data_IF_961902769593
#
_entry.id   IF_961902769593
#
_cell.length_a   1.000
_cell.length_b   1.000
_cell.length_c   1.000
_cell.angle_alpha   90.00
_cell.angle_beta   90.00
_cell.angle_gamma   90.00
#
_symmetry.space_group_name_H-M   'P 1'
#
loop_
_entity.id
_entity.type
_entity.pdbx_description
1 polymer ?
#
# COMPACT_ATOMS: atom_id res chain seq x y z
N UNK A 1 12.46 15.29 -2.33
CA UNK A 1 13.00 15.22 -0.89
C UNK A 1 12.25 14.09 0.27
N UNK A 2 10.69 14.68 0.23
CA UNK A 2 9.99 14.54 1.37
C UNK A 2 10.26 12.99 1.89
N UNK A 3 10.30 12.13 1.15
CA UNK A 3 10.13 10.59 1.14
C UNK A 3 11.00 9.73 2.15
N UNK A 4 12.18 10.80 2.38
CA UNK A 4 12.80 10.10 3.85
C UNK A 4 12.31 9.75 4.95
N UNK A 5 11.62 10.44 5.04
CA UNK A 5 10.48 11.10 6.52
C UNK A 5 9.47 9.37 6.85
N UNK A 6 9.40 9.00 5.39
CA UNK A 6 8.04 7.66 5.62
C UNK A 6 9.10 6.91 6.34
N UNK A 7 10.01 5.97 6.01
CA UNK A 7 10.32 4.99 6.80
C UNK A 7 10.63 5.48 8.58
N UNK A 8 11.08 6.28 8.60
CA UNK A 8 10.88 6.98 10.47
C UNK A 8 9.79 6.41 10.94
N UNK A 9 8.23 7.18 9.95
CA UNK A 9 7.08 7.22 10.38
C UNK A 9 6.46 6.20 10.66
N UNK A 10 6.77 5.36 10.00
CA UNK A 10 6.91 3.74 9.89
C UNK A 10 7.22 2.86 11.27
N UNK A 11 8.64 3.57 11.33
CA UNK A 11 8.87 3.10 12.61
C UNK A 11 8.07 3.67 14.19
N UNK A 12 7.51 4.25 13.80
CA UNK A 12 6.54 5.37 14.69
C UNK A 12 5.60 5.11 15.65
N UNK A 13 4.87 4.27 14.84
CA UNK A 13 3.44 3.03 14.88
C UNK A 13 3.28 1.65 14.71
N UNK A 14 2.50 1.26 15.08
CA UNK A 14 2.45 -0.52 14.71
C UNK A 14 2.37 -0.72 13.23
N UNK A 15 3.53 -1.80 13.29
CA UNK A 15 3.57 -2.09 11.26
C UNK A 15 2.87 -2.93 11.09
N UNK A 16 1.81 -2.23 10.42
CA UNK A 16 1.12 -3.64 9.77
C UNK A 16 1.43 -3.62 8.59
N UNK A 17 1.28 -5.03 7.85
CA UNK A 17 1.12 -5.48 6.58
C UNK A 17 0.10 -4.32 5.85
N UNK A 18 -0.68 -3.71 6.05
CA UNK A 18 -1.02 -2.83 5.12
C UNK A 18 -0.71 -1.79 4.74
N UNK A 19 0.13 -0.83 5.88
CA UNK A 19 1.10 0.10 6.22
C UNK A 19 2.30 -0.15 5.06
N UNK A 20 3.10 -1.62 4.89
CA UNK A 20 3.24 -1.59 4.23
C UNK A 20 3.61 -1.66 2.72
N UNK A 21 2.03 -2.51 2.48
CA UNK A 21 1.83 -2.48 0.91
C UNK A 21 1.41 -1.36 0.51
N UNK A 22 0.78 -0.09 0.98
CA UNK A 22 0.52 1.23 1.00
C UNK A 22 2.29 2.05 0.43
N UNK A 23 3.15 1.45 1.68
CA UNK A 23 4.46 2.33 1.38
C UNK A 23 4.88 2.13 0.22
N UNK A 24 5.26 0.60 -0.08
CA UNK A 24 5.85 -0.28 -1.19
C UNK A 24 4.83 0.52 -2.95
N UNK A 25 3.48 0.22 -2.54
CA UNK A 25 2.85 0.95 -3.52
C UNK A 25 2.68 2.32 -4.03
N UNK A 26 2.78 3.09 -3.05
CA UNK A 26 2.99 4.47 -2.98
C UNK A 26 4.58 4.80 -3.88
N UNK A 27 5.49 4.31 -3.56
CA UNK A 27 6.76 4.31 -3.80
C UNK A 27 7.06 3.95 -5.21
N UNK A 28 6.52 3.15 -5.50
CA UNK A 28 7.16 1.69 -6.39
C UNK A 28 8.39 1.48 -6.62
N UNK A 29 9.02 1.35 -7.51
CA UNK A 29 10.59 0.54 -7.77
C UNK A 29 11.35 1.51 -7.09
N UNK A 30 10.89 2.70 -6.45
CA UNK A 30 12.06 4.04 -5.51
C UNK A 30 12.01 3.53 -4.17
N UNK A 31 11.15 2.59 -3.35
CA UNK A 31 10.76 2.31 -2.32
C UNK A 31 12.37 1.93 -1.39
N UNK A 32 13.38 1.46 -2.28
CA UNK A 32 14.75 0.63 -1.94
C UNK A 32 15.57 2.17 -1.60
N UNK A 33 15.48 3.16 -2.91
CA UNK A 33 15.66 4.43 -3.00
C UNK A 33 15.98 4.41 -1.28
N UNK A 34 14.14 4.87 -1.24
CA UNK A 34 14.19 5.83 0.25
C UNK A 34 14.43 5.26 1.28
N UNK A 35 14.40 4.02 1.14
CA UNK A 35 15.13 2.94 2.53
C UNK A 35 16.96 3.45 2.74
N UNK A 36 17.56 3.65 1.73
CA UNK A 36 19.01 4.56 1.81
C UNK A 36 18.97 5.47 2.26
N UNK A 37 18.49 6.22 1.59
CA UNK A 37 18.20 7.83 2.23
C UNK A 37 17.69 8.03 3.27
N UNK A 38 17.01 7.52 4.03
CA UNK A 38 16.36 7.63 5.45
C UNK A 38 17.69 6.47 6.32
N UNK A 39 18.45 5.37 5.85
CA UNK A 39 19.67 4.98 6.26
C UNK A 39 20.65 5.92 6.48
N UNK A 40 20.94 6.90 5.60
CA UNK A 40 21.95 7.95 5.38
C UNK A 40 22.05 8.44 6.66
N UNK A 41 20.67 9.19 6.28
CA UNK A 41 20.20 10.54 7.45
C UNK A 41 20.53 10.05 8.53
N UNK A 42 19.80 8.64 9.14
CA UNK A 42 20.19 7.81 10.46
C UNK A 42 21.45 7.61 11.16
N UNK A 43 22.53 7.68 9.92
CA UNK A 43 23.83 7.63 9.83
C UNK A 43 24.46 9.08 10.57
N UNK A 44 24.03 9.88 10.12
CA UNK A 44 24.44 11.52 9.80
C UNK A 44 24.15 11.80 11.47
N UNK A 45 22.59 11.42 11.57
CA UNK A 45 22.11 11.64 12.97
C UNK A 45 22.15 10.70 14.21
N UNK A 46 23.27 10.69 14.67
CA UNK A 46 23.67 10.38 16.31
C UNK A 46 23.69 8.70 16.02
N UNK A 47 23.26 8.43 14.70
CA UNK A 47 24.41 6.62 14.77
C UNK A 47 22.75 5.95 14.81
N UNK A 48 21.64 6.33 15.25
CA UNK A 48 20.46 5.21 15.76
C UNK A 48 19.92 5.10 14.37
N UNK A 49 20.27 4.20 13.60
CA UNK A 49 19.65 3.07 12.66
C UNK A 49 19.13 1.53 13.10
N UNK A 50 19.07 1.16 14.24
CA UNK A 50 18.76 -0.01 14.87
C UNK A 50 17.55 -0.40 14.33
N UNK A 51 16.78 0.75 14.83
CA UNK A 51 15.12 0.79 13.86
C UNK A 51 14.97 0.12 13.13
N UNK A 52 15.25 1.14 12.12
CA UNK A 52 15.21 1.00 10.75
C UNK A 52 16.21 -0.75 10.26
N UNK A 53 16.86 -1.11 10.51
CA UNK A 53 17.13 -2.51 10.36
C UNK A 53 16.01 -3.56 10.26
N UNK A 54 15.21 -3.56 11.40
CA UNK A 54 13.90 -4.31 11.71
C UNK A 54 13.09 -4.13 10.72
N UNK A 55 12.61 -2.60 10.48
CA UNK A 55 11.39 -2.54 9.30
C UNK A 55 11.90 -2.93 8.01
N UNK A 56 13.66 -2.60 7.82
CA UNK A 56 13.67 -2.98 6.04
C UNK A 56 13.46 -4.74 6.05
N UNK A 57 14.29 -5.37 7.03
CA UNK A 57 13.95 -6.95 6.51
C UNK A 57 12.90 -6.89 6.76
N UNK A 58 11.90 -6.33 7.49
CA UNK A 58 10.07 -6.71 7.20
C UNK A 58 9.67 -6.83 6.04
N UNK A 59 9.73 -4.79 5.14
CA UNK A 59 9.77 -4.88 4.59
C UNK A 59 10.24 -5.33 3.45
N UNK A 60 11.35 -5.62 3.09
CA UNK A 60 12.19 -6.98 1.85
C UNK A 60 11.44 -8.15 2.35
N UNK A 61 11.16 -8.62 3.27
CA UNK A 61 10.42 -10.27 3.39
C UNK A 61 8.74 -10.18 2.17
N UNK A 62 9.04 -8.90 3.15
CA UNK A 62 6.67 -8.84 2.57
C UNK A 62 6.59 -8.36 1.27
N UNK A 63 7.80 -7.70 0.50
CA UNK A 63 7.78 -7.69 -0.92
C UNK A 63 8.16 -8.74 -1.56
N UNK A 64 8.82 -9.53 -1.26
CA UNK A 64 9.29 -11.02 -2.02
C UNK A 64 8.31 -12.08 -1.81
N UNK A 65 7.47 -12.01 -0.35
CA UNK A 65 6.29 -12.94 -0.83
C UNK A 65 4.81 -12.29 -1.19
N UNK A 66 4.56 -11.23 -1.59
CA UNK A 66 3.75 -10.67 -1.96
C UNK A 66 3.85 -10.93 -3.60
N UNK A 67 5.18 -10.75 -4.19
CA UNK A 67 5.34 -11.14 -5.47
C UNK A 67 5.40 -12.22 -5.51
N UNK A 68 5.48 -13.45 -4.62
CA UNK A 68 5.65 -14.82 -5.01
C UNK A 68 3.79 -15.19 -5.35
N UNK A 69 2.98 -13.95 -4.89
CA UNK A 69 1.42 -14.02 -4.60
C UNK A 69 1.07 -13.66 -5.72
N UNK A 70 1.69 -12.82 -6.65
CA UNK A 70 1.24 -11.91 -7.71
C UNK A 70 0.09 -12.77 -9.01
N UNK A 71 -0.49 -13.88 -8.25
CA UNK A 71 -1.74 -14.57 -9.08
C UNK A 71 -3.06 -13.91 -8.26
N UNK A 72 -2.93 -12.39 -7.72
CA UNK A 72 -4.18 -11.99 -7.17
C UNK A 72 -5.13 -11.29 -8.54
N UNK A 73 -6.33 -12.09 -8.87
CA UNK A 73 -7.51 -11.51 -9.39
C UNK A 73 -7.67 -10.83 -8.88
N UNK A 74 -8.04 -9.71 -8.96
CA UNK A 74 -8.78 -8.38 -8.51
C UNK A 74 -10.32 -9.09 -8.55
N UNK A 75 -11.56 -8.93 -7.61
CA UNK A 75 -13.13 -8.75 -7.97
C UNK A 75 -13.73 -8.10 -8.51
N UNK A 76 -13.21 -6.99 -8.85
CA UNK A 76 -13.71 -5.85 -9.80
C UNK A 76 -12.54 -4.88 -10.78
N UNK A 77 -12.82 -4.51 -11.68
CA UNK A 77 -12.12 -3.62 -12.60
C UNK A 77 -12.49 -2.61 -12.83
N UNK A 78 -12.27 -1.53 -13.58
CA UNK A 78 -12.54 0.02 -13.79
C UNK A 78 -13.69 -0.22 -14.89
N UNK A 79 -14.26 -1.25 -15.71
CA UNK A 79 -15.50 -1.71 -16.40
C UNK A 79 -16.45 -2.00 -15.54
N UNK A 80 -16.37 -2.94 -14.47
CA UNK A 80 -17.41 -2.46 -13.10
C UNK A 80 -18.00 -1.18 -12.67
N UNK A 81 -16.43 -0.31 -12.39
CA UNK A 81 -16.99 1.66 -11.92
C UNK A 81 -17.81 1.55 -12.84
N UNK A 82 -17.67 1.83 -13.76
CA UNK A 82 -18.19 2.44 -15.20
C UNK A 82 -19.75 2.05 -14.79
N UNK A 83 -20.08 0.54 -15.12
CA UNK A 83 -21.22 0.02 -15.05
C UNK A 83 -22.16 0.59 -13.84
N UNK A 84 -21.25 1.05 -12.77
CA UNK A 84 -22.05 1.54 -11.17
C UNK A 84 -22.47 3.18 -12.04
N UNK A 85 -22.21 3.96 -12.69
CA UNK A 85 -22.46 5.12 -13.41
C UNK A 85 -21.40 5.77 -13.30
N UNK A 86 -20.00 5.68 -12.84
CA UNK A 86 -18.79 6.55 -12.57
C UNK A 86 -18.14 7.11 -13.96
N UNK A 87 -17.89 8.42 -14.01
CA UNK A 87 -17.29 8.77 -14.99
C UNK A 87 -15.83 8.46 -14.63
N UNK A 88 -14.67 7.86 -15.86
CA UNK A 88 -13.74 7.75 -15.83
C UNK A 88 -12.77 8.92 -15.02
N UNK A 89 -11.90 8.83 -13.70
CA UNK A 89 -11.33 9.80 -13.39
C UNK A 89 -10.15 9.83 -12.13
N UNK A 90 -9.55 10.47 -11.47
CA UNK A 90 -8.39 10.06 -10.59
C UNK A 90 -9.10 8.89 -9.13
N UNK A 91 -10.00 9.24 -9.34
CA UNK A 91 -11.10 8.36 -7.77
C UNK A 91 -11.04 6.99 -8.07
N UNK A 92 -11.12 6.46 -9.65
CA UNK A 92 -10.86 5.38 -9.52
C UNK A 92 -9.67 4.51 -9.12
N UNK A 93 -8.92 4.99 -9.43
CA UNK A 93 -7.52 4.50 -8.60
C UNK A 93 -7.83 4.36 -7.14
N UNK A 94 -8.53 5.26 -6.76
CA UNK A 94 -8.49 5.16 -5.05
C UNK A 94 -9.48 4.19 -4.19
N UNK A 95 -10.82 3.98 -5.42
CA UNK A 95 -11.48 3.33 -5.01
C UNK A 95 -11.27 1.77 -5.16
N UNK A 96 -10.94 1.43 -6.23
CA UNK A 96 -9.61 -0.02 -6.72
C UNK A 96 -8.47 -0.47 -5.88
N UNK A 97 -8.03 0.54 -5.58
CA UNK A 97 -6.76 0.35 -4.15
C UNK A 97 -7.23 -0.16 -3.01
N UNK A 98 -8.70 0.69 -2.64
CA UNK A 98 -9.28 0.01 -1.45
C UNK A 98 -9.76 -1.19 -1.59
N UNK A 99 -10.73 -1.45 -2.43
CA UNK A 99 -11.07 -2.55 -2.66
C UNK A 99 -10.38 -3.53 -3.12
N UNK A 100 -9.37 -3.54 -3.30
CA UNK A 100 -7.76 -4.36 -3.59
C UNK A 100 -7.17 -4.93 -1.94
N UNK A 101 -6.97 -3.84 -1.31
CA UNK A 101 -6.61 -4.05 -0.09
C UNK A 101 -7.89 -4.78 0.93
N UNK A 102 -9.18 -4.36 0.87
CA UNK A 102 -10.20 -5.12 1.60
C UNK A 102 -9.92 -6.32 0.94
N UNK A 103 -9.77 -6.80 -0.14
CA UNK A 103 -9.92 -8.11 -0.25
C UNK A 103 -8.28 -8.81 0.04
N UNK A 104 -7.40 -8.48 -0.23
CA UNK A 104 -6.19 -9.53 0.41
C UNK A 104 -5.93 -9.50 1.76
N UNK A 105 -6.76 -8.27 2.91
CA UNK A 105 -7.06 -8.12 4.24
C UNK A 105 -8.29 -9.74 4.16
N UNK A 106 -8.43 -9.55 3.28
CA UNK A 106 -9.40 -11.54 3.47
C UNK A 106 -10.88 -11.27 3.80
N UNK A 107 -11.29 -9.64 3.56
CA UNK A 107 -12.61 -8.89 4.32
C UNK A 107 -13.38 -8.73 3.50
N UNK A 108 -13.23 -8.69 2.11
CA UNK A 108 -14.10 -8.91 0.89
C UNK A 108 -13.26 -10.68 0.03
N UNK A 109 -14.45 -11.53 -0.34
CA UNK A 109 -14.06 -12.78 -1.29
C UNK A 109 -14.56 -12.55 -2.47
N UNK A 110 -15.56 -11.86 -2.33
CA UNK A 110 -16.97 -12.07 -3.48
C UNK A 110 -17.25 -10.60 -4.84
N UNK A 111 -17.28 -10.56 -5.39
CA UNK A 111 -17.71 -9.41 -6.68
C UNK A 111 -18.82 -8.77 -5.88
N UNK A 112 -19.72 -9.50 -5.46
CA UNK A 112 -21.20 -8.82 -4.77
C UNK A 112 -20.49 -7.81 -3.41
N UNK A 113 -19.51 -8.01 -2.95
CA UNK A 113 -19.18 -7.44 -1.32
C UNK A 113 -18.44 -6.25 -2.14
N UNK A 114 -17.58 -6.66 -3.16
CA UNK A 114 -16.70 -5.40 -3.85
C UNK A 114 -17.38 -4.20 -4.55
N UNK A 115 -18.43 -4.82 -5.33
CA UNK A 115 -19.89 -4.16 -5.72
C UNK A 115 -20.29 -2.93 -4.44
N UNK A 116 -20.43 -3.55 -3.39
CA UNK A 116 -21.23 -3.31 -2.47
C UNK A 116 -19.98 -1.91 -1.33
N UNK A 117 -19.04 -2.49 -1.21
CA UNK A 117 -17.85 -1.57 -1.15
C UNK A 117 -17.89 -0.28 -1.80
N UNK A 118 -17.09 -0.77 -3.13
CA UNK A 118 -17.64 0.76 -4.25
C UNK A 118 -18.34 1.81 -3.89
N UNK A 119 -19.55 1.48 -4.33
CA UNK A 119 -20.75 1.90 -3.69
C UNK A 119 -20.90 3.03 -2.57
N UNK A 120 -19.91 2.47 -1.51
CA UNK A 120 -20.09 3.08 -0.22
C UNK A 120 -19.17 3.98 -0.48
N UNK A 121 -17.95 3.90 -1.37
CA UNK A 121 -16.99 4.42 -1.20
C UNK A 121 -17.26 5.61 -2.06
N UNK A 122 -17.84 5.51 -3.17
CA UNK A 122 -18.89 6.88 -4.14
C UNK A 122 -19.35 7.76 -3.11
N UNK A 123 -20.40 7.08 -2.34
CA UNK A 123 -21.32 7.81 -0.91
C UNK A 123 -20.06 9.03 -0.64
N UNK A 124 -19.34 8.22 -0.10
CA UNK A 124 -18.71 8.77 0.88
C UNK A 124 -17.54 10.37 0.28
N UNK A 125 -17.29 10.65 -1.43
CA UNK A 125 -16.52 11.22 -1.99
C UNK A 125 -17.62 12.34 -2.83
#
# INVERSE_FOLDING_TARGET
IKEHMRPHLLCGGELTDRAIRRFLRDLGDDFIGAMILAWADGKATAGKTRHLKKLYKRIITFYRIEKEKASFKRLINGYDLIELGLKPGPIFKQILNEVEEQQRDGLIKTKAEAIALAKKLIEEV
#
